data_IF_835704123633
#
_entry.id   IF_835704123633
#
_cell.length_a   1.000
_cell.length_b   1.000
_cell.length_c   1.000
_cell.angle_alpha   90.00
_cell.angle_beta   90.00
_cell.angle_gamma   90.00
#
_symmetry.space_group_name_H-M   'P 1'
#
loop_
_entity.id
_entity.type
_entity.pdbx_description
1 polymer ?
#
# COMPACT_ATOMS: atom_id res chain seq x y z
N UNK A 1 -1.69 2.87 -6.57
CA UNK A 1 -0.94 1.48 -7.19
C UNK A 1 0.10 2.87 -7.61
N UNK A 2 1.61 2.50 -7.98
CA UNK A 2 2.39 3.43 -8.78
C UNK A 2 3.04 2.12 -9.81
N UNK A 3 2.92 2.66 -10.76
CA UNK A 3 3.50 1.55 -12.13
C UNK A 3 4.30 2.39 -12.95
N UNK A 4 5.28 1.72 -13.07
CA UNK A 4 6.43 2.75 -13.90
C UNK A 4 7.27 1.72 -14.90
N UNK A 5 6.69 2.12 -16.11
CA UNK A 5 7.33 1.52 -17.60
C UNK A 5 8.72 1.94 -17.94
N UNK A 6 9.15 1.35 -17.86
CA UNK A 6 10.87 1.45 -18.29
C UNK A 6 10.82 0.42 -20.06
N UNK A 7 11.58 1.74 -21.50
CA UNK A 7 11.28 1.25 -22.43
C UNK A 7 12.59 1.49 -23.03
N UNK A 8 13.63 0.83 -24.11
CA UNK A 8 14.71 1.17 -24.56
C UNK A 8 14.46 2.47 -25.68
N UNK A 9 12.90 2.50 -25.77
CA UNK A 9 13.01 4.00 -26.84
C UNK A 9 12.19 5.19 -25.51
N UNK A 10 13.33 5.99 -25.35
CA UNK A 10 13.00 7.18 -24.39
C UNK A 10 11.76 7.92 -24.73
N UNK A 11 11.13 8.27 -26.16
CA UNK A 11 10.27 9.29 -26.15
C UNK A 11 9.06 8.32 -25.75
N UNK A 12 8.70 7.05 -25.65
CA UNK A 12 7.51 6.38 -25.07
C UNK A 12 7.74 6.32 -23.60
N UNK A 13 8.98 6.23 -22.98
CA UNK A 13 9.01 5.93 -21.76
C UNK A 13 9.01 7.46 -21.01
N UNK A 14 9.55 8.63 -21.84
CA UNK A 14 8.75 9.52 -20.87
C UNK A 14 7.61 10.24 -21.20
N UNK A 15 6.86 10.05 -22.16
CA UNK A 15 5.32 10.20 -22.32
C UNK A 15 4.36 9.50 -21.31
N UNK A 16 5.03 7.77 -20.76
CA UNK A 16 4.36 6.56 -20.36
C UNK A 16 4.56 7.77 -18.51
N UNK A 17 5.76 8.13 -18.18
CA UNK A 17 6.50 8.27 -16.89
C UNK A 17 6.53 9.71 -16.81
N UNK A 18 5.14 10.54 -17.10
CA UNK A 18 5.49 11.97 -17.67
C UNK A 18 5.25 12.52 -16.35
N UNK A 19 6.43 12.92 -15.43
CA UNK A 19 6.31 13.40 -14.11
C UNK A 19 6.95 14.75 -14.74
N UNK A 20 5.95 15.54 -14.30
CA UNK A 20 6.21 16.99 -14.60
C UNK A 20 7.15 17.12 -13.80
N UNK A 21 8.58 18.25 -14.47
CA UNK A 21 9.97 18.81 -13.53
C UNK A 21 9.57 18.84 -12.32
N UNK A 22 10.10 18.28 -11.39
CA UNK A 22 11.04 19.13 -10.09
C UNK A 22 11.33 18.12 -9.31
N UNK A 23 12.51 17.60 -8.97
CA UNK A 23 13.30 17.56 -7.84
C UNK A 23 13.16 15.77 -7.87
N UNK A 24 13.73 14.53 -7.93
CA UNK A 24 14.29 13.54 -7.61
C UNK A 24 13.60 13.49 -6.22
N UNK A 25 13.79 13.94 -4.98
CA UNK A 25 14.15 13.45 -3.42
C UNK A 25 13.34 13.37 -2.53
N UNK A 26 11.92 13.53 -2.98
CA UNK A 26 10.72 13.39 -2.11
C UNK A 26 9.40 13.16 -2.65
N UNK A 27 9.51 12.50 -3.64
CA UNK A 27 8.48 11.18 -4.04
C UNK A 27 7.18 10.71 -3.30
N UNK A 28 7.81 10.38 -1.75
CA UNK A 28 7.35 9.73 -1.06
C UNK A 28 7.03 11.02 0.34
N UNK A 29 6.96 11.57 0.68
CA UNK A 29 6.97 12.41 1.69
C UNK A 29 5.85 13.23 1.45
N UNK A 30 5.71 13.72 0.24
CA UNK A 30 4.44 14.66 -0.46
C UNK A 30 2.91 13.78 -0.61
N UNK A 31 1.96 14.03 0.30
CA UNK A 31 0.60 13.59 -0.27
C UNK A 31 0.14 13.97 -1.94
N UNK A 32 0.23 14.95 -2.41
CA UNK A 32 0.43 15.69 -3.14
C UNK A 32 0.45 15.18 -4.53
N UNK A 33 2.27 14.53 -4.56
CA UNK A 33 3.14 13.84 -5.30
C UNK A 33 2.48 12.46 -5.34
N UNK A 34 2.19 11.66 -4.70
CA UNK A 34 1.53 10.26 -4.50
C UNK A 34 -0.11 10.34 -5.61
N UNK A 35 -0.54 11.40 -5.10
CA UNK A 35 -1.75 11.46 -6.18
C UNK A 35 -1.68 11.79 -7.38
N UNK A 36 -0.16 12.39 -8.17
CA UNK A 36 0.00 12.90 -9.27
C UNK A 36 0.44 12.09 -10.10
N UNK A 37 1.63 10.94 -9.30
CA UNK A 37 2.28 9.98 -10.36
C UNK A 37 1.71 8.50 -9.68
N UNK A 38 0.91 8.41 -9.01
CA UNK A 38 -0.24 6.95 -8.79
C UNK A 38 -0.93 7.08 -9.94
N UNK A 39 -1.34 5.52 -10.19
CA UNK A 39 -2.83 5.56 -10.99
C UNK A 39 -3.79 4.76 -10.21
N UNK A 40 -5.00 5.24 -10.01
CA UNK A 40 -6.09 4.61 -8.94
C UNK A 40 -6.51 3.31 -9.62
N UNK A 41 -6.70 2.38 -8.44
CA UNK A 41 -7.88 1.65 -8.42
C UNK A 41 -9.43 1.40 -9.04
N UNK A 42 -10.43 1.11 -10.17
CA UNK A 42 -11.32 1.73 -9.82
C UNK A 42 -12.14 0.54 -8.96
N UNK A 43 -13.17 0.67 -8.64
CA UNK A 43 -14.47 0.09 -7.86
C UNK A 43 -14.29 -1.44 -8.53
N UNK A 44 -14.31 -1.60 -9.52
CA UNK A 44 -14.27 -2.97 -10.72
C UNK A 44 -13.06 -3.49 -10.83
N UNK A 45 -11.69 -2.81 -9.99
CA UNK A 45 -10.54 -3.54 -9.56
C UNK A 45 -9.51 -3.21 -11.14
N UNK A 46 -9.80 -2.22 -11.90
CA UNK A 46 -9.12 -1.38 -12.87
C UNK A 46 -8.33 -0.67 -12.68
N UNK A 47 -6.96 -0.83 -13.30
CA UNK A 47 -6.53 0.65 -13.50
C UNK A 47 -6.34 0.53 -15.08
N UNK A 48 -6.02 2.06 -14.88
CA UNK A 48 -5.94 2.73 -16.40
C UNK A 48 -4.58 3.25 -16.34
N UNK A 49 -4.12 2.82 -17.60
CA UNK A 49 -2.52 3.42 -17.74
C UNK A 49 -2.64 3.36 -18.85
N UNK A 50 -1.92 4.81 -19.44
CA UNK A 50 -1.71 5.68 -21.01
C UNK A 50 -1.17 4.74 -21.57
N UNK A 51 -1.36 4.96 -22.65
CA UNK A 51 -0.99 3.87 -23.99
C UNK A 51 -1.39 2.31 -23.92
N UNK A 52 -1.26 1.91 -22.78
CA UNK A 52 -1.64 0.88 -22.22
C UNK A 52 -2.82 0.08 -22.20
N UNK A 53 -3.83 1.05 -22.09
CA UNK A 53 -5.71 1.29 -21.14
C UNK A 53 -5.74 0.28 -20.11
N UNK A 54 -6.83 -0.59 -19.97
CA UNK A 54 -7.28 -0.96 -18.94
C UNK A 54 -6.74 -2.37 -18.60
N UNK A 55 -6.04 -2.24 -17.42
CA UNK A 55 -5.69 -3.63 -16.33
C UNK A 55 -5.89 -3.83 -15.30
N UNK A 56 -6.33 -5.45 -15.31
CA UNK A 56 -7.17 -5.73 -14.15
C UNK A 56 -6.03 -6.21 -13.16
N UNK A 57 -6.78 -6.17 -11.91
CA UNK A 57 -5.36 -6.44 -10.85
C UNK A 57 -5.99 -7.00 -9.73
N UNK A 58 -7.61 -6.68 -9.51
CA UNK A 58 -7.92 -7.44 -8.46
C UNK A 58 -7.78 -9.00 -8.19
N UNK A 59 -7.76 -9.16 -7.44
CA UNK A 59 -7.53 -10.18 -6.86
C UNK A 59 -5.93 -11.16 -7.52
N UNK A 60 -5.42 -10.22 -7.82
CA UNK A 60 -3.99 -10.39 -7.97
C UNK A 60 -2.93 -10.02 -7.15
N UNK A 61 -1.69 -10.81 -6.50
CA UNK A 61 -0.94 -10.41 -6.03
C UNK A 61 -0.04 -8.96 -6.54
N UNK A 62 1.07 -8.23 -6.14
CA UNK A 62 2.07 -7.44 -7.11
C UNK A 62 2.46 -8.14 -8.09
N UNK A 63 3.37 -9.23 -7.97
CA UNK A 63 3.87 -10.22 -8.76
C UNK A 63 3.15 -10.68 -10.49
N UNK A 64 2.23 -10.91 -9.77
CA UNK A 64 0.72 -11.18 -10.89
C UNK A 64 0.12 -9.95 -11.46
N UNK A 65 0.30 -8.59 -11.20
CA UNK A 65 -0.17 -7.40 -11.45
C UNK A 65 1.17 -6.78 -12.35
N UNK A 66 2.72 -7.10 -12.08
CA UNK A 66 3.44 -6.92 -12.36
C UNK A 66 3.44 -7.33 -14.06
N UNK A 67 3.15 -9.21 -14.26
CA UNK A 67 3.60 -10.06 -15.13
C UNK A 67 1.86 -9.30 -15.81
N UNK A 68 1.06 -9.10 -15.35
CA UNK A 68 -0.05 -8.45 -15.97
C UNK A 68 -0.05 -7.18 -17.19
N UNK A 69 0.70 -6.18 -16.23
CA UNK A 69 1.09 -4.80 -16.57
C UNK A 69 2.51 -5.25 -18.03
N UNK A 70 3.61 -5.95 -17.77
CA UNK A 70 4.13 -6.33 -18.78
C UNK A 70 3.74 -7.21 -20.27
N UNK A 71 2.62 -8.09 -19.92
CA UNK A 71 2.47 -8.48 -21.06
C UNK A 71 1.46 -7.53 -21.85
N UNK A 72 0.73 -6.75 -21.40
CA UNK A 72 0.33 -5.35 -21.91
C UNK A 72 1.33 -4.71 -22.95
N UNK A 73 1.66 -4.67 -22.11
CA UNK A 73 3.30 -3.69 -22.02
C UNK A 73 4.12 -4.07 -23.34
N UNK A 74 4.38 -5.40 -23.94
CA UNK A 74 5.03 -5.86 -24.59
C UNK A 74 4.12 -6.09 -25.62
N UNK A 75 3.23 -5.70 -25.83
CA UNK A 75 2.37 -5.37 -27.36
C UNK A 75 2.90 -4.03 -28.15
N UNK A 76 3.20 -3.34 -27.30
CA UNK A 76 3.16 -1.40 -28.00
C UNK A 76 4.89 -1.60 -27.47
N UNK A 77 5.60 -2.36 -26.79
CA UNK A 77 7.06 -2.03 -26.30
C UNK A 77 8.02 -3.08 -26.53
N UNK A 78 9.14 -2.56 -27.23
CA UNK A 78 10.07 -3.79 -27.23
C UNK A 78 10.30 -3.83 -25.94
N UNK A 79 10.69 -5.17 -25.34
CA UNK A 79 11.49 -5.14 -24.21
C UNK A 79 11.14 -4.42 -23.05
N UNK A 80 10.28 -4.12 -22.47
CA UNK A 80 9.41 -3.68 -21.35
C UNK A 80 9.65 -3.95 -20.36
N UNK A 81 10.26 -3.33 -19.29
CA UNK A 81 10.74 -3.43 -17.54
C UNK A 81 9.68 -2.81 -17.10
N UNK A 82 8.88 -3.61 -15.92
CA UNK A 82 7.79 -2.99 -15.73
C UNK A 82 7.77 -3.08 -14.28
N UNK A 83 7.79 -1.83 -13.64
CA UNK A 83 7.69 -2.03 -11.63
C UNK A 83 6.54 -2.06 -11.19
N UNK A 84 5.64 -2.54 -10.37
CA UNK A 84 4.58 -1.97 -10.02
C UNK A 84 4.99 -2.02 -8.23
N UNK A 85 4.46 -1.29 -7.46
CA UNK A 85 3.83 -1.05 -6.28
C UNK A 85 2.96 -0.75 -5.41
N UNK A 86 2.09 -0.88 -4.77
CA UNK A 86 0.99 0.15 -3.92
C UNK A 86 1.83 0.97 -3.04
N UNK A 87 0.84 2.31 -3.66
CA UNK A 87 1.27 3.51 -3.35
C UNK A 87 1.94 3.86 -1.95
N UNK A 88 0.58 3.38 -1.28
CA UNK A 88 0.26 3.59 0.27
C UNK A 88 -1.13 3.05 1.02
N UNK A 89 -1.26 2.62 1.94
CA UNK A 89 -2.60 2.52 2.88
C UNK A 89 -2.94 3.35 3.77
N UNK A 90 -3.75 3.79 4.35
CA UNK A 90 -3.96 4.29 5.48
C UNK A 90 -4.61 2.99 6.24
N UNK A 91 -4.39 3.55 7.71
CA UNK A 91 -4.71 2.37 9.02
C UNK A 91 -4.96 3.48 9.63
N UNK A 92 -5.97 3.27 10.61
CA UNK A 92 -6.49 4.00 11.84
C UNK A 92 -5.82 3.67 13.04
N UNK A 93 -5.07 4.34 13.94
CA UNK A 93 -4.85 3.87 15.36
C UNK A 93 -5.89 5.00 15.92
N UNK A 94 -6.51 4.14 17.08
CA UNK A 94 -7.53 4.45 18.11
C UNK A 94 -7.44 4.12 19.61
N UNK A 95 -7.81 4.88 20.38
CA UNK A 95 -7.54 4.60 21.90
C UNK A 95 -6.21 5.05 22.76
N UNK A 96 -6.06 4.19 24.03
CA UNK A 96 -5.07 4.55 24.65
C UNK A 96 -3.49 4.56 23.76
N UNK A 97 -3.13 5.33 22.94
CA UNK A 97 -1.97 5.22 22.47
C UNK A 97 -1.53 6.58 22.43
N UNK A 98 0.12 7.20 22.90
CA UNK A 98 0.47 8.47 22.31
C UNK A 98 -0.10 9.31 21.17
N UNK A 99 -0.34 8.72 19.81
CA UNK A 99 -1.04 9.88 19.02
C UNK A 99 -2.10 9.06 18.52
N UNK A 100 -2.85 9.22 18.61
CA UNK A 100 -4.12 8.61 17.85
C UNK A 100 -4.77 9.42 16.53
N UNK A 101 -4.37 8.42 15.36
CA UNK A 101 -4.86 9.04 14.08
C UNK A 101 -4.67 8.10 13.39
N UNK A 102 -4.69 8.74 11.85
CA UNK A 102 -4.75 8.17 10.73
C UNK A 102 -3.01 8.17 10.15
N UNK A 103 -2.75 6.81 9.65
CA UNK A 103 -1.26 6.96 9.33
C UNK A 103 -1.22 6.53 7.69
N UNK A 104 -0.15 6.60 7.62
CA UNK A 104 0.21 6.22 6.14
C UNK A 104 1.22 5.34 6.19
N UNK A 105 0.97 3.94 5.46
CA UNK A 105 2.23 3.07 5.63
C UNK A 105 2.44 2.92 3.75
N UNK A 106 3.34 2.90 4.16
CA UNK A 106 4.54 2.92 2.62
C UNK A 106 4.37 1.82 2.00
N UNK A 107 4.78 0.63 2.94
CA UNK A 107 5.30 -0.69 2.30
C UNK A 107 4.26 -1.73 2.35
N UNK A 108 4.40 -2.37 1.17
CA UNK A 108 3.51 -3.53 1.41
C UNK A 108 2.98 -4.38 2.52
N UNK A 109 3.75 -4.36 3.63
CA UNK A 109 3.37 -5.10 4.71
C UNK A 109 3.55 -4.15 5.78
N UNK A 110 2.53 -4.20 6.83
CA UNK A 110 2.38 -3.52 8.42
C UNK A 110 2.47 -4.44 9.41
N UNK A 111 3.35 -4.46 10.41
CA UNK A 111 3.11 -5.33 11.18
C UNK A 111 1.78 -4.02 12.85
N UNK A 112 1.83 -5.40 13.22
CA UNK A 112 0.65 -4.18 14.35
C UNK A 112 1.81 -3.47 15.56
N UNK A 113 2.88 -4.33 15.66
CA UNK A 113 3.91 -3.24 16.34
C UNK A 113 4.39 -2.52 15.76
N UNK A 114 4.68 -2.20 14.18
CA UNK A 114 4.72 -0.81 14.15
C UNK A 114 3.98 0.03 13.30
N UNK A 115 3.17 -0.51 13.44
CA UNK A 115 1.64 0.61 13.28
C UNK A 115 1.21 1.57 15.20
N UNK A 116 1.93 0.37 16.00
CA UNK A 116 1.70 0.94 17.25
C UNK A 116 3.25 1.80 17.32
N UNK A 117 4.07 1.67 17.01
CA UNK A 117 5.14 2.43 16.84
C UNK A 117 5.50 4.00 16.51
N UNK A 118 4.31 3.59 15.15
CA UNK A 118 3.98 4.48 14.41
C UNK A 118 3.46 5.51 14.93
N UNK A 119 2.28 5.60 15.86
CA UNK A 119 1.39 6.25 17.05
C UNK A 119 1.96 6.32 18.38
N UNK A 120 3.47 6.34 18.43
CA UNK A 120 4.28 6.74 19.50
C UNK A 120 3.83 6.03 20.94
N UNK A 121 3.38 4.16 20.70
CA UNK A 121 3.37 3.58 21.42
C UNK A 121 2.34 3.35 22.54
N UNK A 122 2.23 2.54 23.38
CA UNK A 122 0.40 2.43 23.90
C UNK A 122 0.58 3.21 25.50
N UNK A 123 0.09 3.83 25.86
CA UNK A 123 0.31 4.70 27.11
C UNK A 123 0.25 3.70 28.04
N UNK A 124 0.77 4.80 29.71
CA UNK A 124 1.29 3.86 30.82
C UNK A 124 -0.63 3.16 31.08
N UNK A 125 -1.89 3.66 30.47
CA UNK A 125 -3.28 3.38 31.02
C UNK A 125 -3.58 2.27 29.98
N UNK A 126 -2.69 2.21 28.74
CA UNK A 126 -3.41 0.86 27.79
C UNK A 126 -3.50 -0.14 27.97
N UNK A 127 -4.26 -1.03 27.82
CA UNK A 127 -3.40 -2.12 27.90
C UNK A 127 -3.08 -3.54 26.80
N UNK A 128 -1.30 -3.69 26.92
CA UNK A 128 -1.11 -4.64 26.27
C UNK A 128 -2.03 -5.94 25.65
N UNK A 129 -2.36 -6.03 27.04
CA UNK A 129 -3.20 -7.94 26.12
C UNK A 129 -4.50 -7.43 25.72
N UNK A 130 -4.79 -6.63 25.63
CA UNK A 130 -6.14 -6.25 24.79
C UNK A 130 -6.23 -5.11 23.71
N UNK A 131 -5.49 -5.85 22.52
CA UNK A 131 -5.54 -4.79 20.89
C UNK A 131 -5.88 -5.73 20.39
N UNK A 132 -7.09 -4.84 19.79
CA UNK A 132 -8.24 -5.11 18.83
C UNK A 132 -7.71 -4.53 17.17
N UNK A 133 -7.72 -5.70 16.29
CA UNK A 133 -7.31 -5.45 14.96
C UNK A 133 -8.86 -5.83 14.16
N UNK A 134 -9.04 -4.44 13.73
CA UNK A 134 -10.42 -4.94 12.62
C UNK A 134 -9.85 -4.82 10.91
N UNK A 135 -10.31 -5.47 10.26
CA UNK A 135 -10.13 -5.81 9.03
C UNK A 135 -11.50 -6.00 8.47
N UNK A 136 -11.56 -5.11 7.38
CA UNK A 136 -12.78 -4.90 6.32
C UNK A 136 -12.57 -6.65 5.39
N UNK A 137 -13.46 -7.37 5.42
CA UNK A 137 -13.47 -8.29 4.46
C UNK A 137 -14.46 -8.00 4.11
N UNK A 138 -14.87 -8.95 2.61
CA UNK A 138 -16.00 -8.86 1.58
C UNK A 138 -17.11 -9.30 2.09
N UNK A 139 -16.90 -10.05 3.89
CA UNK A 139 -18.35 -11.04 4.52
C UNK A 139 -18.20 -10.06 5.42
N UNK A 140 -18.01 -8.80 5.54
CA UNK A 140 -18.20 -8.10 6.82
C UNK A 140 -16.70 -7.57 7.41
N UNK A 141 -17.27 -6.72 8.97
CA UNK A 141 -15.58 -6.60 9.50
C UNK A 141 -15.01 -7.91 10.80
N UNK A 142 -13.89 -8.40 10.34
CA UNK A 142 -13.23 -9.20 10.79
C UNK A 142 -13.20 -8.61 11.97
N UNK A 143 -12.56 -9.06 13.86
CA UNK A 143 -12.05 -8.30 14.50
C UNK A 143 -11.40 -9.30 15.48
N UNK A 144 -9.58 -9.45 15.64
CA UNK A 144 -9.03 -9.94 16.00
C UNK A 144 -8.47 -9.37 17.44
N UNK A 145 -8.25 -10.15 18.38
CA UNK A 145 -7.54 -9.99 19.29
C UNK A 145 -6.53 -10.27 19.84
N UNK A 146 -5.31 -9.43 20.15
CA UNK A 146 -3.86 -9.71 20.26
C UNK A 146 -3.23 -9.22 21.65
N UNK A 147 -2.72 -10.25 21.99
CA UNK A 147 -1.77 -9.76 22.91
C UNK A 147 -0.87 -9.73 22.50
N UNK A 148 0.24 -8.32 22.99
CA UNK A 148 1.39 -8.47 23.04
C UNK A 148 2.67 -8.36 23.85
N UNK A 149 2.37 -8.83 25.00
CA UNK A 149 2.81 -9.92 25.83
C UNK A 149 3.67 -11.22 25.41
N UNK A 150 2.56 -11.38 24.84
CA UNK A 150 3.16 -13.03 24.32
C UNK A 150 3.80 -13.08 23.18
N UNK A 151 5.13 -13.81 22.99
CA UNK A 151 6.26 -13.79 22.35
C UNK A 151 5.87 -14.37 20.19
N UNK A 152 4.46 -14.91 20.78
CA UNK A 152 3.88 -15.87 19.72
C UNK A 152 3.41 -14.56 18.96
N UNK A 153 3.51 -13.88 18.94
CA UNK A 153 2.84 -12.73 17.53
C UNK A 153 4.37 -11.88 17.27
N UNK A 154 5.25 -12.24 17.25
CA UNK A 154 6.29 -11.98 16.60
C UNK A 154 6.69 -12.74 15.49
N UNK A 155 6.21 -13.86 15.25
CA UNK A 155 5.65 -14.62 13.99
C UNK A 155 5.48 -13.87 12.88
N UNK A 156 6.08 -14.18 11.85
CA UNK A 156 6.25 -13.76 10.33
C UNK A 156 4.45 -13.59 9.79
N UNK A 157 3.70 -14.72 10.05
CA UNK A 157 2.36 -14.67 9.74
C UNK A 157 1.09 -14.21 9.65
N UNK A 158 1.27 -12.90 10.79
CA UNK A 158 0.22 -11.57 11.09
C UNK A 158 0.69 -10.65 10.11
N UNK A 159 0.99 -10.61 8.77
CA UNK A 159 1.14 -9.25 8.05
C UNK A 159 -0.45 -8.96 7.90
N UNK A 160 -0.48 -7.48 7.72
CA UNK A 160 -1.90 -6.71 8.16
C UNK A 160 -2.08 -5.69 7.39
N UNK A 161 -3.04 -6.05 5.98
CA UNK A 161 -2.78 -5.09 5.03
C UNK A 161 -4.47 -4.50 5.24
N UNK A 162 -4.39 -2.83 4.88
CA UNK A 162 -5.60 -1.98 5.45
C UNK A 162 -6.54 -2.37 6.51
N UNK A 163 -6.44 -1.71 7.51
CA UNK A 163 -6.67 -2.00 8.87
C UNK A 163 -6.87 -0.44 9.76
N UNK A 164 -8.24 -1.04 10.46
CA UNK A 164 -8.48 0.32 11.66
C UNK A 164 -8.17 -0.45 12.82
N UNK A 165 -7.14 -0.16 13.30
CA UNK A 165 -6.60 -0.33 14.75
C UNK A 165 -6.92 0.10 16.00
N UNK A 166 -7.98 -0.92 16.51
CA UNK A 166 -8.49 -0.10 17.93
C UNK A 166 -7.86 -0.69 19.00
N UNK A 167 -7.55 0.37 19.94
CA UNK A 167 -7.02 -0.23 21.40
C UNK A 167 -8.51 0.13 22.54
N UNK A 168 -8.84 -0.75 23.44
CA UNK A 168 -9.76 -0.51 24.24
C UNK A 168 -8.26 -0.59 25.82
#
# INVERSE_FOLDING_TARGET
MYIKVFTLNKEVSDVINQSSGSSQQNLFQNETSLYINGYAVDDSGYVEVPVLGKILVINKTIDEAVEAVRARANNYLKDASVVVKLISFKFTVFGEVSRPGIYRNFNNQLTVLEAISMAGDITDFGNRRQVLVLRPSNTGTQTFRLDLTDKKFLLPKVSFCCQTILFM
#
